data_IF_470122510205
#
_entry.id   IF_470122510205
#
_cell.length_a   1.000
_cell.length_b   1.000
_cell.length_c   1.000
_cell.angle_alpha   90.00
_cell.angle_beta   90.00
_cell.angle_gamma   90.00
#
_symmetry.space_group_name_H-M   'P 1'
#
loop_
_entity.id
_entity.type
_entity.pdbx_description
1 polymer ?
#
# COMPACT_ATOMS: atom_id res chain seq x y z
N UNK A 1 -59.37 -18.44 -4.95
CA UNK A 1 -58.69 -18.85 -4.26
C UNK A 1 -57.37 -19.08 -5.17
N UNK A 2 -56.15 -18.53 -5.79
CA UNK A 2 -55.24 -18.73 -6.80
C UNK A 2 -53.86 -18.62 -5.58
N UNK A 3 -53.16 -19.85 -5.31
CA UNK A 3 -52.11 -20.12 -4.69
C UNK A 3 -51.06 -20.10 -5.80
N UNK A 4 -49.94 -18.56 -5.58
CA UNK A 4 -49.21 -18.32 -5.80
C UNK A 4 -47.93 -19.03 -5.68
N UNK A 5 -47.59 -19.84 -6.62
CA UNK A 5 -46.38 -20.19 -6.49
C UNK A 5 -45.44 -19.80 -6.06
N UNK A 6 -44.53 -20.25 -5.07
CA UNK A 6 -43.33 -19.19 -4.40
C UNK A 6 -41.97 -19.75 -5.70
N UNK A 7 -41.50 -18.85 -6.25
CA UNK A 7 -40.76 -18.97 -7.22
C UNK A 7 -39.28 -19.58 -6.78
N UNK A 8 -38.91 -20.92 -7.10
CA UNK A 8 -37.57 -21.43 -6.96
C UNK A 8 -36.51 -20.74 -7.41
N UNK A 9 -35.56 -19.85 -6.81
CA UNK A 9 -34.72 -18.74 -6.87
C UNK A 9 -33.85 -18.21 -5.91
N UNK A 10 -34.76 -17.91 -4.52
CA UNK A 10 -34.03 -17.14 -3.80
C UNK A 10 -32.80 -17.52 -3.03
N UNK A 11 -32.32 -18.82 -2.82
CA UNK A 11 -31.57 -19.43 -1.71
C UNK A 11 -30.15 -19.14 -2.54
N UNK A 12 -30.25 -19.03 -4.08
CA UNK A 12 -28.29 -19.38 -4.33
C UNK A 12 -27.70 -17.82 -4.36
N UNK A 13 -28.46 -16.92 -3.91
CA UNK A 13 -27.94 -15.88 -3.37
C UNK A 13 -27.39 -15.22 -2.49
N UNK A 14 -28.00 -16.30 -1.16
CA UNK A 14 -26.95 -15.62 0.25
C UNK A 14 -25.66 -16.27 0.69
N UNK A 15 -25.65 -17.00 -0.43
CA UNK A 15 -24.45 -18.07 0.12
C UNK A 15 -22.94 -17.56 -0.50
N UNK A 16 -23.35 -16.96 -1.79
CA UNK A 16 -22.03 -16.46 -2.47
C UNK A 16 -21.44 -14.98 -1.80
N UNK A 17 -22.31 -14.36 -1.19
CA UNK A 17 -21.87 -13.01 -0.35
C UNK A 17 -20.81 -12.75 0.42
N UNK A 18 -21.17 -13.83 1.49
CA UNK A 18 -20.33 -14.04 2.57
C UNK A 18 -18.65 -14.57 2.12
N UNK A 19 -19.09 -15.28 1.31
CA UNK A 19 -17.24 -15.76 0.43
C UNK A 19 -16.80 -14.22 -0.35
N UNK A 20 -17.31 -13.68 -1.01
CA UNK A 20 -16.84 -12.65 -1.55
C UNK A 20 -16.04 -11.41 -0.33
N UNK A 21 -17.04 -11.13 0.37
CA UNK A 21 -16.55 -10.26 1.86
C UNK A 21 -15.23 -10.98 2.47
N UNK A 22 -14.86 -12.31 2.43
CA UNK A 22 -14.02 -13.01 2.98
C UNK A 22 -12.81 -12.84 1.74
N UNK A 23 -12.79 -13.08 0.70
CA UNK A 23 -11.98 -12.89 -0.44
C UNK A 23 -11.39 -11.66 -0.71
N UNK A 24 -12.20 -10.63 -0.23
CA UNK A 24 -12.01 -9.12 -0.26
C UNK A 24 -11.16 -8.84 0.93
N UNK A 25 -11.24 -9.36 2.15
CA UNK A 25 -11.02 -9.38 3.41
C UNK A 25 -9.40 -9.75 3.61
N UNK A 26 -9.25 -11.16 2.92
CA UNK A 26 -8.44 -12.28 2.55
C UNK A 26 -7.21 -11.00 2.02
N UNK A 27 -7.54 -10.50 0.81
CA UNK A 27 -6.92 -9.98 -0.22
C UNK A 27 -6.49 -8.78 -0.06
N UNK A 28 -7.00 -8.17 1.26
CA UNK A 28 -6.80 -6.63 2.11
C UNK A 28 -5.63 -7.22 3.31
N UNK A 29 -5.83 -8.52 3.95
CA UNK A 29 -4.88 -8.92 5.12
C UNK A 29 -3.58 -9.31 3.74
N UNK A 30 -3.39 -9.91 2.94
CA UNK A 30 -2.32 -10.60 1.96
C UNK A 30 -1.93 -9.18 1.52
N UNK A 31 -2.70 -8.26 0.99
CA UNK A 31 -1.97 -6.90 0.64
C UNK A 31 -1.07 -6.11 1.47
N UNK A 32 -1.91 -6.56 2.72
CA UNK A 32 -1.07 -5.51 3.99
C UNK A 32 0.34 -5.92 4.31
N UNK A 33 0.29 -7.79 4.45
CA UNK A 33 1.57 -8.54 4.84
C UNK A 33 2.55 -8.42 3.64
N UNK A 34 2.16 -8.29 2.35
CA UNK A 34 2.99 -7.98 1.54
C UNK A 34 3.78 -7.15 0.80
N UNK A 35 2.97 -5.87 1.32
CA UNK A 35 3.30 -4.30 1.59
C UNK A 35 3.90 -4.47 2.66
N UNK A 36 3.72 -5.05 3.96
CA UNK A 36 4.98 -4.73 5.31
C UNK A 36 6.08 -5.63 4.91
N UNK A 37 6.02 -6.61 4.13
CA UNK A 37 7.24 -7.95 4.18
C UNK A 37 8.52 -7.20 3.24
N UNK A 38 7.76 -6.23 2.32
CA UNK A 38 8.58 -5.67 1.01
C UNK A 38 8.78 -3.97 1.36
N UNK A 39 8.72 -3.53 2.50
CA UNK A 39 8.88 -2.20 3.28
C UNK A 39 10.51 -2.27 2.86
N UNK A 40 11.01 -0.57 2.68
CA UNK A 40 12.16 -0.81 2.65
C UNK A 40 13.11 -0.80 4.01
N UNK A 41 14.01 -1.19 4.29
CA UNK A 41 15.17 -1.14 5.85
C UNK A 41 16.30 -1.20 5.56
N UNK A 42 17.23 -0.24 6.37
CA UNK A 42 18.03 -0.12 6.54
C UNK A 42 18.93 -1.65 6.99
N UNK A 43 19.87 -1.44 6.03
CA UNK A 43 20.74 -2.71 6.84
C UNK A 43 22.46 -1.81 6.09
N UNK A 44 23.29 -3.08 6.68
CA UNK A 44 24.55 -2.49 6.77
C UNK A 44 25.44 -3.16 4.98
N UNK A 45 26.65 -2.52 4.86
CA UNK A 45 27.31 -2.48 3.85
C UNK A 45 27.60 -4.22 4.19
N UNK A 46 28.21 -4.63 5.00
CA UNK A 46 28.28 -5.84 5.42
C UNK A 46 27.83 -7.15 5.17
N UNK A 47 25.88 -6.81 5.49
CA UNK A 47 25.08 -7.77 5.42
C UNK A 47 24.49 -7.17 3.72
N UNK A 48 24.85 -6.26 2.85
CA UNK A 48 25.08 -6.29 1.13
C UNK A 48 25.50 -7.53 0.67
N UNK A 49 26.99 -7.07 1.47
CA UNK A 49 28.47 -8.14 0.85
C UNK A 49 27.69 -9.48 1.08
N UNK A 50 27.23 -10.25 2.27
CA UNK A 50 26.80 -11.57 2.84
C UNK A 50 25.97 -11.82 2.09
N UNK A 51 24.81 -10.60 1.41
CA UNK A 51 23.73 -11.30 0.33
C UNK A 51 24.13 -11.07 -0.58
N UNK A 52 24.83 -10.38 -0.88
CA UNK A 52 25.40 -11.01 -2.50
C UNK A 52 26.25 -12.36 -2.53
N UNK A 53 27.13 -12.10 -1.51
CA UNK A 53 28.30 -13.85 -1.96
C UNK A 53 26.95 -14.44 -1.73
N UNK A 54 25.94 -14.65 -1.00
CA UNK A 54 25.03 -15.80 -0.80
C UNK A 54 24.34 -15.79 -1.79
N UNK A 55 24.28 -15.10 -3.06
CA UNK A 55 23.46 -15.60 -4.45
C UNK A 55 22.07 -14.94 -3.94
N UNK A 56 21.65 -14.30 -2.34
CA UNK A 56 20.29 -14.08 -2.49
C UNK A 56 19.58 -12.69 -3.15
N UNK A 57 20.64 -11.61 -3.75
CA UNK A 57 20.60 -10.69 -4.32
C UNK A 57 20.30 -11.31 -6.05
N UNK A 58 19.03 -10.20 -6.03
CA UNK A 58 18.11 -10.33 -7.61
C UNK A 58 18.15 -8.94 -8.27
N UNK A 59 17.72 -8.10 -7.55
CA UNK A 59 17.95 -6.75 -8.60
C UNK A 59 19.13 -5.93 -7.21
N UNK A 60 19.69 -4.98 -7.84
CA UNK A 60 20.26 -3.60 -6.94
C UNK A 60 20.50 -2.81 -7.73
N UNK A 61 20.67 -1.47 -7.37
CA UNK A 61 20.24 -0.07 -7.98
C UNK A 61 21.13 0.84 -7.18
N UNK A 62 21.72 1.89 -7.32
CA UNK A 62 22.20 3.02 -6.68
C UNK A 62 21.88 4.11 -7.23
N UNK A 63 21.40 4.59 -6.51
CA UNK A 63 20.75 6.17 -5.90
C UNK A 63 21.19 7.42 -5.73
N UNK A 64 21.26 8.19 -6.24
CA UNK A 64 22.23 9.93 -5.26
C UNK A 64 21.38 10.29 -4.03
N UNK A 65 20.16 9.82 -3.76
CA UNK A 65 19.26 10.16 -2.58
C UNK A 65 18.18 9.31 -2.58
N UNK A 66 17.46 9.03 -1.66
CA UNK A 66 15.65 8.90 -2.16
C UNK A 66 15.43 10.24 -2.44
N UNK A 67 15.02 10.77 -3.31
CA UNK A 67 14.08 11.88 -3.91
C UNK A 67 13.16 12.28 -2.98
N UNK A 68 13.05 13.85 -2.54
CA UNK A 68 12.56 14.74 -1.95
C UNK A 68 11.21 13.62 -1.08
N UNK A 69 11.49 12.71 0.20
CA UNK A 69 10.85 12.08 0.58
C UNK A 69 9.04 12.32 1.29
N UNK A 70 9.03 13.33 1.39
CA UNK A 70 8.48 14.93 1.38
C UNK A 70 7.36 14.77 0.25
N UNK A 71 7.56 14.06 -1.17
CA UNK A 71 6.66 14.21 -1.89
C UNK A 71 6.22 13.08 -2.43
N UNK A 72 5.45 12.63 -1.56
CA UNK A 72 4.54 11.83 -1.59
C UNK A 72 4.34 10.43 -2.21
N UNK A 73 4.32 9.56 -1.52
CA UNK A 73 4.29 7.82 -1.36
C UNK A 73 5.52 6.93 -1.42
N UNK A 74 6.18 7.09 -0.55
CA UNK A 74 7.30 6.05 -0.24
C UNK A 74 6.72 4.30 0.12
N UNK A 75 5.39 4.52 0.34
CA UNK A 75 4.92 2.97 0.98
C UNK A 75 4.86 1.89 -0.11
N UNK A 76 4.32 2.29 -1.70
CA UNK A 76 3.76 2.08 -2.88
C UNK A 76 4.07 2.15 -3.99
N UNK A 77 4.96 3.32 -4.05
CA UNK A 77 5.51 3.82 -5.20
C UNK A 77 6.71 3.05 -5.89
N UNK A 78 7.39 2.39 -6.48
CA UNK A 78 8.49 1.83 -7.38
C UNK A 78 9.76 3.14 -6.84
N UNK A 79 10.44 3.55 -6.13
CA UNK A 79 11.20 4.10 -5.58
C UNK A 79 12.00 4.59 -6.99
N UNK A 80 11.33 5.33 -7.64
CA UNK A 80 12.01 5.85 -9.41
C UNK A 80 13.32 6.48 -8.60
N UNK A 81 14.31 5.79 -8.81
CA UNK A 81 15.97 5.96 -8.29
C UNK A 81 16.24 7.16 -9.32
N UNK A 82 16.07 8.58 -9.68
CA UNK A 82 17.16 9.42 -10.43
C UNK A 82 18.68 9.42 -10.57
N UNK A 83 19.01 8.83 -11.26
CA UNK A 83 20.21 8.49 -11.80
C UNK A 83 20.78 9.76 -11.81
N UNK A 84 21.27 10.71 -11.32
CA UNK A 84 22.14 11.44 -11.27
C UNK A 84 23.66 11.15 -11.65
N UNK A 85 24.35 12.05 -12.44
CA UNK A 85 25.74 12.06 -12.83
C UNK A 85 26.91 12.40 -11.32
N UNK A 86 25.91 12.94 -10.62
CA UNK A 86 26.75 13.55 -9.20
C UNK A 86 26.62 12.73 -8.18
N UNK A 87 27.59 11.59 -8.21
CA UNK A 87 27.78 10.84 -7.05
C UNK A 87 28.09 11.11 -5.79
N UNK A 88 28.24 12.32 -4.87
CA UNK A 88 28.87 12.71 -3.95
C UNK A 88 28.07 11.76 -2.77
N UNK A 89 27.08 11.18 -2.67
CA UNK A 89 26.37 10.85 -2.34
C UNK A 89 25.02 9.79 -2.33
N UNK A 90 25.44 8.06 -1.84
CA UNK A 90 24.82 7.34 -2.96
C UNK A 90 24.22 6.01 -1.53
N UNK A 91 22.73 6.53 -2.23
CA UNK A 91 22.12 4.80 -1.66
C UNK A 91 22.21 3.42 -2.84
N UNK A 92 22.78 2.83 -1.76
CA UNK A 92 22.31 1.02 -2.57
C UNK A 92 21.18 0.96 -2.16
N UNK A 93 20.78 0.22 -3.23
CA UNK A 93 18.95 -0.32 -2.79
C UNK A 93 19.23 -1.81 -3.60
N UNK A 94 19.31 -2.94 -2.60
CA UNK A 94 19.03 -3.95 -3.19
C UNK A 94 18.01 -4.96 -3.01
N UNK A 95 17.45 -5.64 -3.63
CA UNK A 95 16.14 -6.90 -3.33
C UNK A 95 17.29 -7.95 -3.18
N UNK A 96 16.35 -8.75 -2.64
CA UNK A 96 16.31 -10.61 -2.32
C UNK A 96 15.00 -11.41 -3.01
N UNK A 97 15.99 -12.37 -3.13
CA UNK A 97 14.54 -13.61 -3.91
C UNK A 97 12.89 -13.39 -3.27
N UNK A 98 13.19 -13.00 -1.92
CA UNK A 98 12.24 -13.42 -1.36
C UNK A 98 11.16 -11.63 -1.09
N UNK A 99 11.22 -10.99 -1.96
CA UNK A 99 11.12 -9.47 -2.79
C UNK A 99 11.36 -8.24 -1.08
N UNK A 100 12.35 -8.77 -0.60
CA UNK A 100 12.83 -7.42 0.72
C UNK A 100 13.91 -6.93 -0.23
N UNK A 101 13.26 -5.47 0.00
CA UNK A 101 14.36 -4.44 0.18
C UNK A 101 14.80 -3.87 0.94
N UNK A 102 16.58 -3.96 0.94
CA UNK A 102 17.31 -3.21 2.19
C UNK A 102 18.13 -2.11 1.18
N UNK A 103 18.49 -1.13 1.81
CA UNK A 103 18.92 -0.05 1.68
C UNK A 103 20.11 0.60 2.86
N UNK A 104 21.37 0.87 2.11
CA UNK A 104 22.40 1.80 3.12
C UNK A 104 22.84 2.77 2.29
N UNK A 105 23.39 3.48 2.92
CA UNK A 105 23.95 4.65 2.26
C UNK A 105 25.67 4.44 2.28
N UNK A 106 25.82 4.37 1.36
CA UNK A 106 27.55 4.58 0.80
C UNK A 106 28.36 5.60 0.95
N UNK A 107 28.62 5.89 2.43
CA UNK A 107 29.58 7.53 2.39
C UNK A 107 30.62 7.38 1.64
N UNK A 108 30.88 8.50 0.66
CA UNK A 108 31.93 8.48 -0.26
C UNK A 108 33.20 8.99 0.66
N UNK A 109 33.83 7.94 1.15
CA UNK A 109 35.35 8.66 1.95
C UNK A 109 35.95 8.81 0.64
N UNK A 110 36.07 10.17 0.08
CA UNK A 110 37.12 10.75 0.10
C UNK A 110 37.23 12.25 -0.62
N UNK A 111 37.00 13.40 0.25
CA UNK A 111 36.90 14.95 -0.08
C UNK A 111 38.36 15.06 -1.00
N UNK A 112 39.11 14.34 -0.94
CA UNK A 112 40.77 14.49 -1.74
C UNK A 112 40.31 14.59 -3.39
N UNK A 113 39.73 13.40 -3.66
CA UNK A 113 39.67 13.33 -5.05
C UNK A 113 39.80 12.51 -5.43
N UNK A 114 40.28 11.20 -5.22
CA UNK A 114 41.74 10.27 -5.54
C UNK A 114 41.16 8.71 -4.76
N UNK A 115 40.32 8.50 -3.45
CA UNK A 115 39.80 7.65 -3.00
C UNK A 115 38.61 6.89 -2.69
N UNK A 116 37.36 7.87 -3.38
CA UNK A 116 35.76 8.00 -2.97
C UNK A 116 35.43 6.31 -3.19
N UNK A 117 35.67 5.54 -4.45
CA UNK A 117 35.38 4.73 -5.02
C UNK A 117 35.85 3.13 -4.78
N UNK A 118 36.66 3.09 -3.61
CA UNK A 118 36.95 1.60 -2.94
C UNK A 118 36.00 1.34 -2.12
N UNK A 119 35.19 1.70 -1.39
CA UNK A 119 33.63 0.54 -1.39
C UNK A 119 32.87 0.20 -2.07
N UNK A 120 32.21 0.77 -3.21
CA UNK A 120 31.87 0.84 -4.30
C UNK A 120 32.73 -0.29 -4.95
N UNK A 121 33.81 -0.17 -5.62
CA UNK A 121 34.23 -0.75 -6.69
C UNK A 121 34.60 -2.13 -5.87
N UNK A 122 35.19 -1.97 -4.84
CA UNK A 122 35.20 -3.46 -3.65
C UNK A 122 33.35 -4.44 -3.71
N UNK A 123 32.59 -3.78 -3.89
CA UNK A 123 31.22 -4.39 -3.39
C UNK A 123 30.92 -4.78 -5.49
N UNK A 124 31.03 -3.89 -6.30
CA UNK A 124 30.67 -4.31 -7.38
C UNK A 124 30.44 -5.84 -7.94
N UNK A 125 31.91 -6.29 -7.65
CA UNK A 125 32.58 -7.65 -8.14
C UNK A 125 31.36 -8.64 -7.61
N UNK A 126 30.80 -8.66 -6.12
CA UNK A 126 30.10 -9.31 -5.63
C UNK A 126 28.30 -9.38 -6.08
N UNK A 127 27.71 -8.97 -6.88
CA UNK A 127 26.94 -8.59 -7.32
C UNK A 127 26.53 -9.05 -8.79
N UNK A 128 25.77 -9.78 -8.74
CA UNK A 128 24.91 -10.32 -10.38
C UNK A 128 25.05 -9.50 -11.45
N UNK A 129 25.91 -9.39 -12.38
CA UNK A 129 25.93 -8.46 -13.61
C UNK A 129 24.80 -8.43 -14.06
N UNK A 130 24.43 -9.63 -14.25
CA UNK A 130 22.65 -9.79 -14.64
C UNK A 130 21.41 -9.12 -14.08
N UNK A 131 21.91 -8.83 -12.50
CA UNK A 131 20.60 -8.07 -11.62
C UNK A 131 20.67 -6.29 -11.75
N UNK A 132 21.27 -6.10 -12.29
CA UNK A 132 21.27 -4.23 -12.49
C UNK A 132 19.59 -4.47 -13.20
N UNK A 133 19.05 -2.79 -12.70
CA UNK A 133 17.51 -2.57 -13.34
C UNK A 133 17.06 -3.54 -13.85
N UNK A 134 16.98 -4.98 -13.26
CA UNK A 134 15.64 -5.78 -13.31
C UNK A 134 14.85 -5.93 -12.32
N UNK A 135 13.89 -4.79 -12.68
CA UNK A 135 12.08 -4.77 -11.59
C UNK A 135 11.39 -5.65 -11.77
N UNK A 136 11.23 -6.85 -10.90
CA UNK A 136 10.56 -7.52 -10.97
C UNK A 136 9.20 -6.62 -10.26
N UNK A 137 7.92 -6.48 -10.94
CA UNK A 137 6.64 -6.01 -10.51
C UNK A 137 6.54 -5.81 -9.07
N UNK A 138 6.56 -5.23 -8.21
CA UNK A 138 5.97 -5.20 -6.85
C UNK A 138 4.98 -5.65 -6.46
N UNK A 139 4.53 -7.16 -5.74
CA UNK A 139 3.67 -7.83 -5.55
C UNK A 139 1.79 -7.10 -4.95
N UNK A 140 2.86 -5.88 -4.39
CA UNK A 140 2.07 -5.22 -3.16
C UNK A 140 1.39 -4.19 -4.15
N UNK A 141 0.97 -3.77 -4.93
CA UNK A 141 0.71 -2.69 -6.21
C UNK A 141 0.11 -3.28 -6.79
N UNK A 142 0.10 -4.70 -6.97
CA UNK A 142 -0.40 -5.79 -7.83
C UNK A 142 -1.79 -5.99 -7.63
N UNK A 143 -1.88 -6.15 -6.16
CA UNK A 143 -2.87 -6.60 -4.85
C UNK A 143 -3.52 -5.36 -4.63
N UNK A 144 -3.07 -4.35 -4.39
CA UNK A 144 -3.74 -2.88 -4.35
C UNK A 144 -4.66 -2.51 -5.63
N UNK A 145 -4.40 -2.56 -6.60
CA UNK A 145 -4.71 -2.54 -7.85
C UNK A 145 -6.15 -3.45 -8.20
N UNK A 146 -6.13 -4.87 -7.56
CA UNK A 146 -6.98 -5.79 -7.58
C UNK A 146 -8.37 -5.58 -6.61
N UNK A 147 -7.68 -5.22 -5.58
CA UNK A 147 -8.50 -4.91 -4.89
C UNK A 147 -9.38 -3.78 -5.18
N UNK A 148 -8.81 -2.46 -5.33
CA UNK A 148 -9.27 -1.85 -6.05
C UNK A 148 -10.31 -1.57 -7.13
N UNK A 149 -9.96 -2.14 -8.35
CA UNK A 149 -10.25 -2.69 -9.36
C UNK A 149 -12.21 -3.51 -9.08
N UNK A 150 -11.92 -4.51 -8.04
CA UNK A 150 -13.09 -5.26 -7.31
C UNK A 150 -13.91 -4.39 -6.53
N UNK A 151 -13.47 -3.47 -6.02
CA UNK A 151 -14.34 -2.28 -4.48
C UNK A 151 -15.22 -2.11 -5.90
N UNK A 152 -14.33 -1.29 -6.79
CA UNK A 152 -14.93 -0.01 -7.77
C UNK A 152 -16.35 -0.77 -8.56
N UNK A 153 -15.74 -1.93 -9.33
CA UNK A 153 -16.68 -3.16 -9.89
C UNK A 153 -18.07 -2.96 -9.29
N UNK A 154 -17.68 -3.63 -8.09
CA UNK A 154 -19.28 -3.67 -6.60
C UNK A 154 -20.14 -2.50 -6.58
N UNK A 155 -19.13 -1.12 -6.14
CA UNK A 155 -19.26 -0.26 -5.66
C UNK A 155 -20.59 0.49 -7.08
N UNK A 156 -19.96 0.59 -8.90
CA UNK A 156 -21.06 0.84 -9.70
C UNK A 156 -21.97 -0.30 -9.87
N UNK A 157 -22.08 -1.69 -10.05
CA UNK A 157 -22.74 -2.56 -10.56
C UNK A 157 -23.61 -3.08 -9.63
N UNK A 158 -23.23 -3.18 -8.15
CA UNK A 158 -23.66 -3.66 -6.99
C UNK A 158 -24.73 -2.73 -6.55
N UNK A 159 -25.41 -3.36 -5.31
CA UNK A 159 -26.64 -2.89 -5.16
C UNK A 159 -26.14 -1.53 -4.31
N UNK A 160 -27.26 -0.78 -4.26
CA UNK A 160 -27.21 0.43 -3.61
C UNK A 160 -26.40 0.72 -2.01
N UNK A 161 -25.90 1.22 -1.87
CA UNK A 161 -25.32 1.37 -0.53
C UNK A 161 -26.21 1.97 0.05
N UNK A 162 -26.96 1.26 1.66
CA UNK A 162 -27.62 2.22 2.54
C UNK A 162 -27.62 3.43 3.25
N UNK A 163 -26.22 3.80 3.93
CA UNK A 163 -25.90 4.56 4.60
C UNK A 163 -25.43 5.74 3.93
N UNK A 164 -24.33 5.75 2.64
CA UNK A 164 -24.48 6.82 1.99
C UNK A 164 -24.72 6.49 0.78
N UNK A 165 -24.42 7.90 -0.42
CA UNK A 165 -24.33 7.71 -1.50
C UNK A 165 -23.41 6.46 -2.22
N UNK A 166 -23.45 6.06 -3.94
CA UNK A 166 -21.87 5.71 -3.88
C UNK A 166 -20.94 6.78 -4.46
N UNK A 167 -20.62 7.94 -4.20
CA UNK A 167 -20.06 8.86 -4.58
C UNK A 167 -19.27 8.71 -2.94
N UNK A 168 -20.18 8.92 -2.35
CA UNK A 168 -19.73 9.11 -0.52
C UNK A 168 -18.83 7.81 -0.32
N UNK A 169 -19.34 6.61 -0.61
CA UNK A 169 -18.55 5.26 -0.73
C UNK A 169 -17.20 5.53 -1.63
N UNK A 170 -17.15 6.23 -2.72
CA UNK A 170 -16.49 6.13 -3.94
C UNK A 170 -15.18 7.10 -3.17
N UNK A 171 -15.37 8.29 -2.80
CA UNK A 171 -14.44 9.18 -1.92
C UNK A 171 -13.96 8.12 -0.40
N UNK A 172 -14.59 7.98 0.03
CA UNK A 172 -14.08 7.04 1.50
C UNK A 172 -12.63 5.78 0.72
N UNK A 173 -13.96 5.44 -0.45
CA UNK A 173 -12.67 4.18 -0.84
C UNK A 173 -10.58 4.59 -0.85
N UNK A 174 -10.85 5.94 -1.21
CA UNK A 174 -9.68 6.42 -1.17
C UNK A 174 -9.08 6.83 0.19
N UNK A 175 -9.46 6.77 1.56
CA UNK A 175 -8.64 6.61 2.74
C UNK A 175 -7.13 5.52 2.53
N UNK A 176 -6.28 6.33 2.60
CA UNK A 176 -4.97 5.85 2.92
C UNK A 176 -4.65 4.34 3.32
N UNK A 177 -3.83 3.27 3.01
CA UNK A 177 -4.08 2.04 3.58
C UNK A 177 -5.03 0.92 3.11
N UNK A 178 -5.94 1.81 2.23
CA UNK A 178 -7.48 0.74 2.18
C UNK A 178 -7.75 0.68 3.29
N UNK A 179 -8.02 1.83 4.19
CA UNK A 179 -8.95 1.66 5.12
C UNK A 179 -10.11 1.75 4.72
N UNK A 180 -10.59 2.41 4.03
CA UNK A 180 -12.11 3.65 3.20
C UNK A 180 -12.75 1.64 2.85
N UNK A 181 -12.05 1.04 2.34
CA UNK A 181 -12.27 -0.65 1.57
C UNK A 181 -12.98 -1.20 3.42
N UNK A 182 -12.11 -1.52 4.21
CA UNK A 182 -12.65 -2.05 5.33
C UNK A 182 -13.74 -1.94 5.85
N UNK A 183 -13.77 -0.14 5.88
CA UNK A 183 -14.86 0.61 6.56
C UNK A 183 -16.11 0.64 6.02
N UNK A 184 -16.05 0.50 4.54
CA UNK A 184 -17.76 -0.19 3.49
C UNK A 184 -17.79 -1.30 4.10
N UNK A 185 -16.99 -2.67 3.85
CA UNK A 185 -17.08 -4.14 4.22
C UNK A 185 -17.91 -3.97 5.38
N UNK A 186 -17.78 -3.03 6.50
CA UNK A 186 -17.96 -3.49 7.93
C UNK A 186 -19.11 -2.89 7.86
N UNK A 187 -19.69 -1.61 7.47
CA UNK A 187 -20.91 -0.57 7.49
C UNK A 187 -21.90 -0.96 6.35
N UNK A 188 -21.72 -1.04 5.27
CA UNK A 188 -22.59 -1.34 4.01
C UNK A 188 -22.85 -2.96 4.39
N UNK A 189 -22.01 -4.19 4.79
CA UNK A 189 -22.03 -5.39 4.70
C UNK A 189 -22.81 -5.43 3.12
N UNK A 190 -22.12 -4.88 2.25
CA UNK A 190 -22.35 -4.63 0.64
C UNK A 190 -23.37 -6.16 0.77
N UNK A 191 -24.41 -6.97 -0.23
CA UNK A 191 -24.79 -7.60 -0.41
C UNK A 191 -25.22 -8.77 0.77
N UNK A 192 -25.47 -7.92 1.97
CA UNK A 192 -26.76 -8.12 3.30
C UNK A 192 -28.25 -7.46 2.87
N UNK A 193 -28.89 -8.15 3.60
CA UNK A 193 -30.67 -7.20 3.05
C UNK A 193 -30.17 -6.39 4.17
N UNK A 194 -30.35 -5.07 3.57
CA UNK A 194 -30.40 -3.53 3.36
C UNK A 194 -31.41 -3.57 5.25
N UNK A 195 -30.42 -3.37 6.30
CA UNK A 195 -31.21 -2.98 7.40
C UNK A 195 -32.03 -1.41 7.07
N UNK A 196 -33.00 -0.99 7.03
CA UNK A 196 -33.58 0.01 7.18
C UNK A 196 -32.98 1.19 7.85
N UNK A 197 -32.12 2.43 7.79
CA UNK A 197 -31.44 3.41 8.46
C UNK A 197 -32.24 3.67 9.29
N UNK A 198 -31.81 3.64 10.84
CA UNK A 198 -32.81 4.32 11.61
C UNK A 198 -33.43 6.30 11.20
N UNK A 199 -34.42 6.14 10.98
CA UNK A 199 -35.06 7.98 10.53
C UNK A 199 -34.65 8.62 11.41
N UNK A 200 -34.14 10.02 10.86
CA UNK A 200 -33.36 10.77 11.31
C UNK A 200 -34.67 11.35 12.18
N UNK A 201 -34.37 11.61 13.58
CA UNK A 201 -35.29 12.57 14.71
C UNK A 201 -35.97 13.58 13.90
N UNK A 202 -35.32 14.26 13.05
CA UNK A 202 -35.60 16.00 12.92
C UNK A 202 -36.39 15.86 11.51
N UNK A 203 -36.58 14.53 10.63
CA UNK A 203 -37.02 14.68 9.37
C UNK A 203 -37.91 13.33 8.79
N UNK A 204 -37.59 12.35 9.93
CA UNK A 204 -38.60 11.23 9.75
C UNK A 204 -37.71 10.32 8.47
N UNK A 205 -37.09 10.56 7.81
CA UNK A 205 -36.25 10.01 6.85
C UNK A 205 -35.05 9.46 6.73
N UNK A 206 -34.55 8.58 6.32
CA UNK A 206 -33.55 7.59 6.57
C UNK A 206 -32.31 8.84 5.72
N UNK A 207 -31.47 8.64 7.31
CA UNK A 207 -30.09 10.00 6.98
C UNK A 207 -29.16 8.88 5.81
N UNK A 208 -29.08 9.63 5.06
CA UNK A 208 -28.13 9.10 3.75
C UNK A 208 -26.81 10.07 4.07
N UNK A 209 -25.43 9.55 3.52
CA UNK A 209 -24.43 10.27 3.39
C UNK A 209 -24.33 10.81 1.78
N UNK A 210 -23.94 12.18 1.54
CA UNK A 210 -23.77 12.53 0.29
C UNK A 210 -22.43 12.84 -0.01
N UNK A 211 -22.09 12.64 -1.23
CA UNK A 211 -20.86 12.53 -1.90
C UNK A 211 -20.13 13.54 -1.36
N UNK A 212 -20.03 14.95 -1.09
CA UNK A 212 -19.34 16.05 -0.34
C UNK A 212 -18.90 16.08 0.89
N UNK A 213 -19.85 14.78 1.67
CA UNK A 213 -19.61 14.95 3.25
C UNK A 213 -18.38 13.24 2.87
N UNK A 214 -18.33 13.08 2.54
CA UNK A 214 -17.05 11.39 1.84
C UNK A 214 -16.12 12.08 1.64
N UNK A 215 -15.92 13.25 0.40
CA UNK A 215 -14.27 14.08 0.31
C UNK A 215 -14.04 14.70 1.46
N UNK A 216 -15.13 15.47 2.17
CA UNK A 216 -14.97 15.88 3.18
C UNK A 216 -13.97 15.25 4.26
N UNK A 217 -14.82 13.90 4.62
CA UNK A 217 -14.11 13.02 5.69
C UNK A 217 -13.13 12.18 5.16
N UNK A 218 -12.41 12.06 3.87
CA UNK A 218 -11.32 11.48 2.94
C UNK A 218 -10.36 12.29 3.14
N UNK A 219 -10.46 13.68 2.93
CA UNK A 219 -9.64 14.51 3.44
C UNK A 219 -9.00 14.14 4.46
N UNK A 220 -9.97 14.91 5.65
CA UNK A 220 -10.05 15.03 7.36
C UNK A 220 -8.83 13.54 7.47
N UNK A 221 -9.43 12.47 7.06
CA UNK A 221 -8.74 11.09 7.12
C UNK A 221 -7.18 11.02 6.87
N UNK A 222 -6.89 11.63 5.77
CA UNK A 222 -5.62 11.98 5.21
C UNK A 222 -4.88 13.24 5.68
N UNK A 223 -5.40 13.96 5.92
CA UNK A 223 -4.75 14.53 7.08
C UNK A 223 -4.99 14.21 8.81
N UNK A 224 -5.51 13.64 8.99
CA UNK A 224 -4.90 12.51 10.40
C UNK A 224 -4.07 11.60 10.36
N UNK A 225 -4.04 10.85 9.31
CA UNK A 225 -3.18 9.83 8.97
C UNK A 225 -1.92 10.21 8.98
N UNK A 226 -1.52 11.59 8.03
CA UNK A 226 -0.34 12.35 7.71
C UNK A 226 0.18 12.33 8.71
N UNK A 227 -0.44 13.40 10.13
CA UNK A 227 -0.14 13.73 11.39
C UNK A 227 0.46 13.00 12.44
N UNK A 228 -0.32 11.78 12.06
CA UNK A 228 -0.13 10.22 12.98
C UNK A 228 1.10 9.61 12.79
N UNK A 229 1.10 9.66 11.19
CA UNK A 229 2.86 9.25 10.35
C UNK A 229 3.63 10.40 11.12
N UNK A 230 4.25 11.37 11.01
CA UNK A 230 4.55 12.80 11.37
C UNK A 230 4.74 12.00 12.36
N UNK A 231 4.06 12.30 13.51
CA UNK A 231 4.32 12.09 14.97
C UNK A 231 4.86 10.53 15.47
N UNK A 232 4.68 9.60 14.63
CA UNK A 232 5.40 8.67 15.37
C UNK A 232 6.76 8.12 14.35
N UNK A 233 7.02 9.55 13.34
CA UNK A 233 8.31 8.96 12.81
C UNK A 233 9.21 10.36 14.04
N UNK A 234 8.46 10.89 14.91
CA UNK A 234 9.13 11.71 16.02
C UNK A 234 9.44 11.02 17.32
N UNK A 235 9.14 9.68 17.38
CA UNK A 235 9.72 8.68 18.38
C UNK A 235 11.11 7.97 17.59
N UNK A 236 11.69 7.92 18.73
CA UNK A 236 13.17 7.42 18.75
C UNK A 236 13.10 5.85 17.43
N UNK A 237 14.24 5.63 17.10
CA UNK A 237 14.27 4.52 16.38
C UNK A 237 14.01 2.87 16.84
N UNK A 238 14.43 2.70 17.87
CA UNK A 238 13.94 1.73 18.50
C UNK A 238 12.60 1.30 18.87
N UNK A 239 11.99 3.02 18.74
CA UNK A 239 10.16 2.51 18.98
C UNK A 239 9.09 2.30 17.31
N UNK A 240 10.03 3.28 16.57
CA UNK A 240 9.40 2.74 15.17
C UNK A 240 11.02 3.42 14.29
N UNK A 241 11.21 2.15 13.50
CA UNK A 241 11.88 2.13 12.65
C UNK A 241 11.98 3.21 11.36
N UNK A 242 12.78 4.15 11.37
CA UNK A 242 13.09 5.26 10.31
C UNK A 242 13.15 4.41 9.23
N UNK A 243 12.28 4.51 8.52
CA UNK A 243 12.61 3.62 7.02
C UNK A 243 13.69 4.94 6.41
N UNK A 244 14.01 6.00 6.84
CA UNK A 244 14.94 7.06 5.80
C UNK A 244 15.49 7.62 6.88
N UNK A 245 16.86 8.10 6.91
CA UNK A 245 18.02 8.90 7.59
C UNK A 245 17.39 10.42 7.37
#
# INVERSE_FOLDING_TARGET
>A
MAGVDALPGAGARSRVFPVLRLVLLGLWVAWALTAWWTAPRTATIDQARADAAAGRVVAFEFASSFDDADTVSIWFTPVEVTSTSQMADSVLVWRTGFGRVHYTQVTSIDPSGTGGWTEFEMLLPSFPANAEGTSIPPLAPVLATIIALISLLILVWGPAPGLGTRWFWFWLGGIPFGLGVLLWLRAERPWAEPEPPAPDRKTGQPKRYDGLTGLLLMILCGIVLSLLVALLRAFPEWLVPSALP
#
